data_IF_101067235692
#
_entry.id   IF_101067235692
#
_cell.length_a   1.000
_cell.length_b   1.000
_cell.length_c   1.000
_cell.angle_alpha   90.00
_cell.angle_beta   90.00
_cell.angle_gamma   90.00
#
_symmetry.space_group_name_H-M   'P 1'
#
loop_
_entity.id
_entity.type
_entity.pdbx_description
1 polymer ?
#
# COMPACT_ATOMS: atom_id res chain seq x y z
N UNK A 1 8.79 26.75 -11.33
CA UNK A 1 8.96 27.65 -12.58
C UNK A 1 8.89 26.01 -13.13
N UNK A 2 8.21 26.46 -14.18
CA UNK A 2 8.41 24.62 -14.94
C UNK A 2 9.49 25.00 -16.52
N UNK A 3 10.27 24.07 -16.32
CA UNK A 3 11.40 24.19 -17.31
C UNK A 3 12.02 22.59 -17.77
N UNK A 4 12.18 22.89 -19.43
CA UNK A 4 12.44 21.60 -20.11
C UNK A 4 14.05 20.93 -19.80
N UNK A 5 13.85 19.57 -19.29
CA UNK A 5 15.12 19.02 -18.54
C UNK A 5 15.47 18.21 -19.47
N UNK A 6 17.07 17.73 -20.07
CA UNK A 6 17.16 17.19 -20.64
C UNK A 6 17.09 16.07 -19.70
N UNK A 7 16.29 14.55 -20.86
CA UNK A 7 16.03 13.52 -20.23
C UNK A 7 17.44 12.57 -19.88
N UNK A 8 18.71 12.61 -20.24
CA UNK A 8 19.74 11.73 -20.23
C UNK A 8 20.25 12.83 -19.00
N UNK A 9 19.86 13.80 -18.41
CA UNK A 9 20.68 14.54 -17.53
C UNK A 9 20.03 14.03 -16.08
N UNK A 10 18.57 13.35 -16.16
CA UNK A 10 17.74 13.03 -14.69
C UNK A 10 18.71 11.98 -13.95
N UNK A 11 18.50 11.99 -12.70
CA UNK A 11 19.10 10.90 -11.83
C UNK A 11 17.72 10.27 -11.40
N UNK A 12 17.83 8.95 -11.68
CA UNK A 12 16.06 8.11 -10.65
C UNK A 12 16.74 7.78 -9.60
N UNK A 13 15.50 7.84 -8.69
CA UNK A 13 15.83 7.80 -7.63
C UNK A 13 16.08 6.15 -7.19
N UNK A 14 16.88 5.77 -6.39
CA UNK A 14 17.60 4.56 -5.97
C UNK A 14 16.24 3.28 -5.58
N UNK A 15 15.43 4.21 -4.55
CA UNK A 15 14.27 3.68 -4.25
C UNK A 15 12.99 3.53 -4.75
N UNK A 16 12.82 4.05 -6.11
CA UNK A 16 11.99 3.47 -6.82
C UNK A 16 11.55 2.04 -7.22
N UNK A 17 11.06 1.50 -6.35
CA UNK A 17 11.13 -0.43 -6.56
C UNK A 17 9.88 -0.40 -7.61
N UNK A 18 9.18 0.61 -8.37
CA UNK A 18 7.84 0.01 -8.96
C UNK A 18 7.88 0.04 -10.75
N UNK A 19 7.58 -1.26 -10.74
CA UNK A 19 7.43 -1.65 -12.16
C UNK A 19 6.19 -1.43 -12.89
N UNK A 20 5.66 -1.00 -14.10
CA UNK A 20 4.47 -1.12 -14.61
C UNK A 20 4.23 -2.68 -14.89
N UNK A 21 2.85 -2.84 -14.89
CA UNK A 21 2.32 -3.94 -15.57
C UNK A 21 2.25 -3.48 -17.15
N UNK A 22 2.85 -4.67 -18.24
CA UNK A 22 2.72 -4.23 -19.44
C UNK A 22 1.12 -3.38 -20.34
N UNK A 23 -0.02 -3.62 -19.85
CA UNK A 23 -0.80 -3.30 -19.49
C UNK A 23 -0.79 -1.72 -19.43
N UNK A 24 -0.69 -1.11 -18.54
CA UNK A 24 -0.21 -0.13 -17.70
C UNK A 24 0.05 0.81 -18.49
N UNK A 25 1.75 -0.09 -19.03
CA UNK A 25 3.12 0.83 -19.22
C UNK A 25 2.65 1.30 -21.20
N UNK A 26 1.64 0.10 -21.58
CA UNK A 26 1.22 0.67 -23.27
C UNK A 26 -0.46 1.75 -22.82
N UNK A 27 -1.17 1.79 -21.71
CA UNK A 27 -1.58 2.74 -21.65
C UNK A 27 -1.14 4.13 -21.33
N UNK A 28 0.42 3.93 -20.46
CA UNK A 28 0.70 5.47 -20.09
C UNK A 28 1.51 6.07 -21.81
N UNK A 29 1.79 4.89 -22.63
CA UNK A 29 2.55 5.50 -23.72
C UNK A 29 1.80 5.57 -24.55
N UNK A 30 0.39 5.46 -24.64
CA UNK A 30 -0.71 5.71 -25.85
C UNK A 30 -1.39 7.43 -25.19
N UNK A 31 -1.81 7.72 -23.81
CA UNK A 31 -1.52 8.54 -23.14
C UNK A 31 -0.47 9.86 -23.44
N UNK A 32 0.60 9.30 -23.80
CA UNK A 32 1.64 10.69 -23.74
C UNK A 32 1.92 10.90 -25.22
N UNK A 33 1.54 9.90 -26.02
CA UNK A 33 1.35 9.86 -27.61
C UNK A 33 0.44 10.94 -27.90
N UNK A 34 -1.04 10.56 -27.46
CA UNK A 34 -1.79 11.10 -28.01
C UNK A 34 -2.13 12.82 -26.93
N UNK A 35 -1.61 12.42 -26.28
CA UNK A 35 -2.12 13.89 -25.28
C UNK A 35 -0.87 14.81 -24.90
N UNK A 36 0.55 14.10 -24.80
CA UNK A 36 1.73 14.59 -24.62
C UNK A 36 1.97 14.49 -23.21
N UNK A 37 2.79 15.56 -22.39
CA UNK A 37 2.81 15.49 -21.03
C UNK A 37 1.98 16.14 -20.52
N UNK A 38 0.58 15.93 -19.93
CA UNK A 38 -0.38 16.67 -19.10
C UNK A 38 0.04 16.72 -17.67
N UNK A 39 0.95 16.03 -16.94
CA UNK A 39 1.31 16.41 -15.55
C UNK A 39 3.46 16.46 -16.02
N UNK A 40 3.44 17.36 -15.89
CA UNK A 40 5.08 17.59 -15.81
C UNK A 40 5.56 16.66 -14.36
N UNK A 41 7.02 16.00 -14.77
CA UNK A 41 7.91 15.56 -13.60
C UNK A 41 8.23 16.55 -12.67
N UNK A 42 8.69 16.27 -11.09
CA UNK A 42 8.97 16.86 -10.37
C UNK A 42 10.35 16.61 -9.65
N UNK A 43 11.82 17.60 -9.77
CA UNK A 43 12.64 17.17 -10.06
C UNK A 43 13.90 17.91 -8.85
N UNK A 44 14.58 17.67 -8.07
CA UNK A 44 15.39 18.73 -7.64
C UNK A 44 16.74 18.93 -8.03
N UNK A 45 17.01 20.08 -7.59
CA UNK A 45 17.72 20.86 -8.50
C UNK A 45 19.39 20.76 -8.56
N UNK A 46 20.14 20.54 -7.14
CA UNK A 46 20.93 20.01 -6.79
C UNK A 46 21.93 18.96 -7.14
N UNK A 47 20.88 18.13 -7.94
CA UNK A 47 21.68 16.69 -8.02
C UNK A 47 20.62 16.38 -9.50
N UNK A 48 19.61 16.68 -10.00
CA UNK A 48 18.52 16.35 -11.17
C UNK A 48 17.71 15.73 -10.79
N UNK A 49 17.77 14.72 -9.27
CA UNK A 49 16.61 13.49 -8.67
C UNK A 49 15.66 13.58 -9.05
N UNK A 50 15.12 12.59 -10.07
CA UNK A 50 13.31 12.79 -10.28
C UNK A 50 12.39 12.07 -8.50
N UNK A 51 11.78 13.37 -8.24
CA UNK A 51 11.14 13.29 -6.92
C UNK A 51 9.92 12.84 -7.24
N UNK A 52 9.27 13.09 -8.11
CA UNK A 52 8.04 12.47 -9.04
C UNK A 52 8.13 12.53 -10.50
N UNK A 53 7.33 11.17 -11.14
CA UNK A 53 7.32 10.99 -12.75
C UNK A 53 8.58 10.09 -12.87
N UNK A 54 9.09 9.04 -12.17
CA UNK A 54 9.88 8.02 -12.63
C UNK A 54 9.22 6.98 -14.34
N UNK A 55 8.05 7.04 -13.92
CA UNK A 55 7.82 6.10 -14.86
C UNK A 55 7.12 6.99 -16.12
N UNK A 56 6.92 8.06 -16.17
CA UNK A 56 6.54 8.88 -17.01
C UNK A 56 7.74 9.50 -17.64
N UNK A 57 8.91 9.63 -16.81
CA UNK A 57 10.23 9.35 -17.57
C UNK A 57 10.89 8.37 -18.48
N UNK A 58 10.60 7.38 -17.95
CA UNK A 58 11.21 5.98 -18.19
C UNK A 58 10.12 5.69 -19.70
N UNK A 59 9.23 5.87 -19.94
CA UNK A 59 8.26 5.68 -20.84
C UNK A 59 8.75 6.98 -22.02
N UNK A 60 8.71 8.57 -21.95
CA UNK A 60 9.05 9.27 -22.20
C UNK A 60 10.63 8.68 -23.32
N UNK A 61 11.68 8.07 -22.84
CA UNK A 61 12.93 7.69 -23.23
C UNK A 61 12.44 6.85 -24.05
N UNK A 62 11.71 5.60 -23.86
CA UNK A 62 10.99 4.64 -24.95
C UNK A 62 10.92 5.06 -26.36
N UNK A 63 9.75 6.83 -26.26
CA UNK A 63 9.04 6.82 -27.06
C UNK A 63 10.48 8.52 -28.16
N UNK A 64 11.69 8.05 -27.41
CA UNK A 64 12.28 8.95 -28.04
C UNK A 64 12.47 10.58 -27.65
N UNK A 65 11.63 10.62 -26.48
CA UNK A 65 12.04 11.75 -26.05
C UNK A 65 13.29 12.41 -25.43
N UNK A 66 13.55 13.50 -26.04
CA UNK A 66 14.99 14.47 -25.64
C UNK A 66 15.21 15.18 -24.29
N UNK A 67 13.87 15.57 -24.33
CA UNK A 67 13.53 16.79 -23.00
C UNK A 67 12.25 16.36 -22.79
N UNK A 68 12.27 16.49 -21.17
CA UNK A 68 10.67 16.28 -20.36
C UNK A 68 10.30 18.00 -19.44
N UNK A 69 9.43 18.24 -19.64
CA UNK A 69 8.59 19.16 -18.68
C UNK A 69 8.72 19.06 -17.45
N UNK A 70 9.77 19.40 -16.45
CA UNK A 70 10.16 19.28 -15.17
C UNK A 70 9.27 21.05 -14.27
N UNK A 71 8.82 20.51 -13.22
CA UNK A 71 9.00 21.53 -12.30
C UNK A 71 10.27 21.09 -11.23
N UNK A 72 10.74 22.53 -11.16
CA UNK A 72 12.33 22.25 -10.95
C UNK A 72 12.08 23.00 -9.29
N UNK A 73 12.80 21.95 -8.22
CA UNK A 73 12.88 22.44 -6.98
C UNK A 73 13.89 22.62 -6.22
N UNK A 74 14.04 23.72 -5.54
CA UNK A 74 15.74 24.08 -5.09
C UNK A 74 15.28 23.90 -3.42
N UNK A 75 16.22 23.61 -2.68
CA UNK A 75 16.28 23.56 -1.07
C UNK A 75 16.02 22.36 -0.54
N UNK A 76 15.57 21.14 -1.45
CA UNK A 76 14.89 19.99 -0.50
C UNK A 76 15.96 19.17 -0.07
N UNK A 77 15.87 18.93 1.23
CA UNK A 77 16.70 17.97 2.03
C UNK A 77 16.00 16.67 1.57
N UNK A 78 16.40 15.88 2.02
CA UNK A 78 15.86 14.39 2.27
C UNK A 78 14.76 14.49 2.89
N UNK A 79 14.55 14.89 4.31
CA UNK A 79 13.26 14.97 5.11
C UNK A 79 12.06 15.37 4.16
N UNK A 80 12.15 16.90 3.48
CA UNK A 80 11.20 17.10 2.61
C UNK A 80 11.07 16.70 1.04
N UNK A 81 12.13 15.48 0.59
CA UNK A 81 11.76 14.55 -0.28
C UNK A 81 10.65 13.30 -0.03
N UNK A 82 10.99 13.16 1.32
CA UNK A 82 9.86 12.01 1.44
C UNK A 82 8.71 12.64 1.86
N UNK A 83 8.47 13.43 2.69
CA UNK A 83 6.99 14.50 2.59
C UNK A 83 6.45 14.82 1.37
N UNK A 84 7.33 15.28 0.13
CA UNK A 84 6.97 15.82 -1.62
C UNK A 84 6.28 14.80 -1.48
N UNK A 85 6.77 13.14 -1.46
CA UNK A 85 6.50 12.25 -2.38
C UNK A 85 4.97 11.52 -1.86
N UNK A 86 5.27 11.21 -0.31
CA UNK A 86 4.06 11.38 0.14
C UNK A 86 2.80 12.64 -0.03
N UNK A 87 2.45 13.32 -0.09
CA UNK A 87 1.80 14.78 -0.58
C UNK A 87 1.49 14.63 -2.02
N UNK A 88 2.52 14.42 -2.90
CA UNK A 88 2.50 14.68 -4.38
C UNK A 88 1.53 12.92 -4.95
N UNK A 89 2.33 11.80 -4.15
CA UNK A 89 1.14 10.63 -4.68
C UNK A 89 -0.11 10.84 -4.50
N UNK A 90 -0.17 11.17 -3.02
CA UNK A 90 -1.97 11.53 -1.99
C UNK A 90 -2.66 12.50 -2.96
N UNK A 91 -1.91 13.59 -3.62
CA UNK A 91 -2.25 14.67 -3.99
C UNK A 91 -3.07 14.25 -5.79
N UNK A 92 -1.96 13.52 -6.43
CA UNK A 92 -2.20 12.84 -7.98
C UNK A 92 -3.13 11.87 -7.73
N UNK A 93 -3.23 10.88 -6.75
CA UNK A 93 -4.22 9.72 -6.78
C UNK A 93 -4.92 9.62 -5.35
N UNK A 94 -6.07 10.97 -5.68
CA UNK A 94 -6.99 11.30 -4.74
C UNK A 94 -8.44 9.88 -4.53
N UNK A 95 -8.20 8.87 -3.36
CA UNK A 95 -8.41 7.71 -2.67
C UNK A 95 -9.83 8.32 -2.12
N UNK A 96 -10.01 9.57 -1.63
CA UNK A 96 -10.68 10.41 -0.47
C UNK A 96 -12.12 10.10 -1.64
N UNK A 97 -13.25 9.49 -0.68
CA UNK A 97 -14.33 9.31 -1.29
C UNK A 97 -15.48 10.60 -1.06
N UNK A 98 -14.73 11.61 -1.25
CA UNK A 98 -15.39 13.23 -1.75
C UNK A 98 -14.34 13.90 -1.64
N UNK A 99 -13.97 14.48 -3.16
CA UNK A 99 -13.08 15.28 -4.00
C UNK A 99 -13.91 16.53 -3.96
N UNK A 100 -12.90 17.67 -3.35
CA UNK A 100 -13.59 18.77 -3.87
C UNK A 100 -13.79 18.92 -5.62
N UNK A 101 -15.12 19.51 -5.78
CA UNK A 101 -15.08 19.75 -7.13
C UNK A 101 -15.05 21.25 -7.74
N UNK A 102 -14.33 21.26 -8.37
CA UNK A 102 -13.67 22.83 -8.83
C UNK A 102 -13.39 23.15 -10.15
N UNK A 103 -13.74 23.91 -10.55
CA UNK A 103 -14.49 24.66 -11.55
C UNK A 103 -12.92 25.84 -12.03
N UNK A 104 -12.84 25.94 -13.42
CA UNK A 104 -11.55 27.05 -13.90
C UNK A 104 -12.52 27.79 -15.08
N UNK A 105 -12.01 28.73 -15.11
CA UNK A 105 -12.71 29.64 -16.37
C UNK A 105 -11.43 29.56 -17.30
N UNK A 106 -12.17 29.35 -18.19
CA UNK A 106 -10.79 29.10 -19.18
C UNK A 106 -11.17 29.82 -21.15
N UNK A 107 -10.36 30.59 -21.64
CA UNK A 107 -11.15 30.52 -22.78
C UNK A 107 -11.35 29.60 -23.65
N UNK A 108 -12.43 29.57 -24.51
CA UNK A 108 -12.88 29.02 -25.61
C UNK A 108 -12.05 28.81 -26.82
N UNK A 109 -11.57 27.32 -26.81
CA UNK A 109 -10.96 26.78 -27.84
C UNK A 109 -9.43 26.40 -27.45
N UNK A 110 -9.25 26.66 -25.59
CA UNK A 110 -7.67 26.52 -25.08
C UNK A 110 -7.50 24.91 -24.68
N UNK A 111 -6.66 24.84 -25.41
CA UNK A 111 -5.74 23.08 -24.83
C UNK A 111 -4.88 23.33 -24.42
N UNK A 112 -3.94 22.49 -23.54
CA UNK A 112 -2.61 22.27 -23.33
C UNK A 112 -2.57 23.39 -21.93
N UNK A 113 -1.37 23.19 -21.91
CA UNK A 113 -1.42 24.31 -20.51
C UNK A 113 -1.39 25.39 -20.59
N UNK A 114 -2.41 26.38 -19.43
CA UNK A 114 -2.74 27.71 -19.10
C UNK A 114 -2.64 27.87 -17.87
N UNK A 115 -2.70 29.29 -17.72
CA UNK A 115 -2.63 29.76 -16.62
C UNK A 115 -3.56 29.94 -15.90
N UNK A 116 -4.70 30.02 -15.04
CA UNK A 116 -5.65 29.89 -14.57
C UNK A 116 -5.43 31.63 -13.73
N UNK A 117 -5.99 32.68 -13.81
CA UNK A 117 -6.21 33.96 -12.36
C UNK A 117 -7.09 32.84 -11.33
N UNK A 118 -6.76 33.41 -10.12
CA UNK A 118 -7.30 32.79 -8.98
C UNK A 118 -8.39 33.10 -9.08
N UNK A 119 -9.20 34.44 -9.37
CA UNK A 119 -10.41 34.87 -9.52
C UNK A 119 -11.01 33.91 -10.31
N UNK A 120 -10.64 33.51 -11.06
CA UNK A 120 -11.06 32.37 -12.23
C UNK A 120 -11.78 31.06 -11.78
N UNK A 121 -10.56 30.53 -10.26
CA UNK A 121 -11.08 29.02 -9.71
C UNK A 121 -11.98 29.28 -8.83
N UNK A 122 -13.21 28.00 -8.81
CA UNK A 122 -14.22 28.65 -8.07
C UNK A 122 -14.13 27.25 -7.26
N UNK A 123 -14.24 27.19 -5.83
CA UNK A 123 -14.72 25.46 -5.57
C UNK A 123 -15.97 25.52 -5.29
N UNK A 124 -16.72 24.51 -5.85
CA UNK A 124 -18.01 24.44 -5.51
C UNK A 124 -18.50 23.69 -4.29
N UNK A 125 -17.70 22.15 -4.26
CA UNK A 125 -18.16 21.48 -3.18
C UNK A 125 -16.88 21.64 -2.20
N UNK A 126 -17.12 21.57 -0.55
CA UNK A 126 -15.81 21.44 0.25
C UNK A 126 -15.27 20.14 0.50
N UNK A 127 -15.26 19.15 -0.58
CA UNK A 127 -14.69 18.14 -0.59
C UNK A 127 -13.58 17.78 0.07
N UNK A 128 -12.40 16.99 0.03
CA UNK A 128 -11.24 16.67 0.41
C UNK A 128 -10.09 16.67 1.71
N UNK A 129 -9.31 16.13 2.40
CA UNK A 129 -9.13 15.82 3.51
C UNK A 129 -8.73 17.63 3.57
N UNK A 130 -8.95 18.28 4.87
CA UNK A 130 -8.61 19.55 5.13
C UNK A 130 -6.94 19.42 6.06
N UNK A 131 -6.79 18.02 6.31
CA UNK A 131 -5.19 18.05 6.46
C UNK A 131 -4.39 17.80 5.60
N UNK A 132 -4.51 17.52 4.13
CA UNK A 132 -4.18 17.22 3.26
C UNK A 132 -3.49 18.66 2.51
N UNK A 133 -4.99 19.45 2.25
CA UNK A 133 -4.85 20.70 1.92
C UNK A 133 -4.04 22.02 2.91
N UNK A 134 -3.60 21.73 4.09
CA UNK A 134 -2.92 22.27 4.98
C UNK A 134 -1.63 21.78 4.21
N UNK A 135 -1.19 20.54 4.42
CA UNK A 135 -0.02 20.74 3.77
C UNK A 135 0.61 21.01 2.67
N UNK A 136 -0.44 20.69 1.70
CA UNK A 136 -0.57 21.60 0.06
C UNK A 136 0.04 22.78 0.55
N UNK A 137 -0.54 23.36 0.99
CA UNK A 137 -0.19 24.93 1.27
C UNK A 137 1.11 25.11 1.78
N UNK A 138 1.72 24.82 2.87
CA UNK A 138 2.78 24.84 3.87
C UNK A 138 4.01 24.25 2.78
N UNK A 139 3.70 23.33 1.62
CA UNK A 139 4.81 23.06 0.39
C UNK A 139 4.87 24.06 -0.46
N UNK A 140 3.79 23.84 -1.03
CA UNK A 140 3.75 25.67 -1.87
C UNK A 140 4.12 26.78 -1.52
N UNK A 141 4.03 27.11 -0.42
CA UNK A 141 4.43 28.31 0.44
C UNK A 141 6.37 28.02 0.70
N UNK A 142 6.84 27.03 0.90
CA UNK A 142 8.08 27.18 1.46
C UNK A 142 8.97 26.64 -0.46
N UNK A 143 8.51 25.41 -1.25
CA UNK A 143 8.74 25.61 -2.26
C UNK A 143 8.32 26.18 -3.88
N UNK A 144 7.45 26.89 -3.55
CA UNK A 144 6.87 27.47 -4.83
C UNK A 144 5.51 26.12 -5.03
N UNK A 145 4.38 26.72 -6.48
CA UNK A 145 3.91 25.44 -7.43
C UNK A 145 4.90 24.52 -7.83
N UNK A 146 4.37 23.94 -7.75
CA UNK A 146 5.36 22.22 -7.90
C UNK A 146 4.37 21.34 -8.69
N UNK A 147 3.14 21.24 -9.34
CA UNK A 147 2.20 20.83 -9.72
C UNK A 147 1.37 21.68 -10.55
N UNK A 148 0.64 20.71 -11.45
CA UNK A 148 -0.66 21.15 -12.14
C UNK A 148 -1.71 20.77 -11.92
N UNK A 149 -2.96 21.15 -12.14
CA UNK A 149 -3.99 20.86 -12.31
C UNK A 149 -4.42 19.98 -14.04
N UNK A 150 -5.72 19.25 -13.76
CA UNK A 150 -6.40 19.19 -14.98
C UNK A 150 -7.67 19.04 -15.13
N UNK A 151 -7.94 19.72 -16.04
CA UNK A 151 -9.50 19.61 -16.46
C UNK A 151 -9.57 19.70 -17.80
N UNK A 152 -11.23 19.38 -17.99
CA UNK A 152 -11.39 19.01 -19.07
C UNK A 152 -11.90 20.19 -20.04
N UNK A 153 -12.21 20.53 -21.13
CA UNK A 153 -12.60 21.63 -21.64
C UNK A 153 -13.58 22.42 -21.38
N UNK A 154 -14.71 22.18 -20.82
CA UNK A 154 -15.61 22.76 -20.15
C UNK A 154 -15.13 23.40 -18.44
N UNK A 155 -13.61 23.24 -18.14
CA UNK A 155 -12.58 23.76 -17.39
C UNK A 155 -13.63 23.03 -15.61
N UNK A 156 -14.06 21.83 -15.79
CA UNK A 156 -13.83 21.01 -14.73
C UNK A 156 -12.97 20.19 -14.17
N UNK A 157 -12.03 20.55 -13.13
CA UNK A 157 -10.88 19.95 -12.93
C UNK A 157 -11.05 18.95 -12.18
N UNK A 158 -10.29 17.47 -13.28
CA UNK A 158 -10.41 16.01 -12.96
C UNK A 158 -9.33 15.23 -12.25
N UNK A 159 -8.31 15.89 -12.41
CA UNK A 159 -6.69 15.39 -11.65
C UNK A 159 -6.73 16.88 -10.81
N UNK A 160 -5.99 16.35 -9.62
CA UNK A 160 -5.38 17.12 -8.67
C UNK A 160 -5.98 18.17 -8.17
N UNK A 161 -7.46 18.32 -7.73
CA UNK A 161 -8.01 18.48 -7.32
C UNK A 161 -8.34 19.50 -6.02
N UNK A 162 -7.79 18.61 -5.27
CA UNK A 162 -7.01 18.71 -4.20
C UNK A 162 -5.66 19.89 -3.81
N UNK A 163 -5.06 19.84 -5.04
CA UNK A 163 -3.94 20.84 -5.17
C UNK A 163 -4.61 21.82 -5.66
N UNK A 164 -5.25 21.64 -6.37
CA UNK A 164 -6.07 23.13 -6.96
C UNK A 164 -6.77 23.77 -5.76
N UNK A 165 -7.39 23.10 -5.00
CA UNK A 165 -8.06 24.29 -3.92
C UNK A 165 -7.14 24.48 -2.88
N UNK A 166 -5.75 23.89 -2.61
CA UNK A 166 -4.92 24.66 -1.78
C UNK A 166 -4.16 26.05 -2.42
N UNK A 167 -4.17 25.79 -3.65
CA UNK A 167 -3.50 26.97 -4.43
C UNK A 167 -4.75 27.57 -4.52
N UNK A 168 -5.96 27.68 -4.79
CA UNK A 168 -7.06 28.96 -4.56
C UNK A 168 -7.17 28.97 -3.39
N UNK A 169 -6.79 28.41 -2.22
CA UNK A 169 -7.18 29.17 -0.88
C UNK A 169 -5.97 30.02 -0.21
N UNK A 170 -4.73 29.51 -0.78
CA UNK A 170 -3.31 30.21 -1.00
C UNK A 170 -3.39 32.41 -1.79
N UNK A 171 -4.80 32.15 -2.61
CA UNK A 171 -4.68 33.42 -3.45
C UNK A 171 -4.09 33.61 -4.62
N UNK A 172 -3.52 32.49 -4.80
CA UNK A 172 -2.14 32.13 -6.13
C UNK A 172 -3.34 32.08 -7.83
N UNK A 173 -1.97 31.78 -8.56
CA UNK A 173 -2.47 31.68 -10.15
C UNK A 173 -2.37 30.25 -10.12
N UNK A 174 -3.22 29.59 -10.88
CA UNK A 174 -3.37 28.08 -11.37
C UNK A 174 -2.88 27.53 -12.19
N UNK A 175 -1.51 27.01 -12.71
CA UNK A 175 -1.44 26.04 -13.69
C UNK A 175 -2.61 25.02 -13.84
N UNK A 176 -2.67 25.12 -15.27
CA UNK A 176 -3.67 23.67 -15.47
C UNK A 176 -3.38 23.38 -16.62
N UNK A 177 -3.67 21.90 -17.17
CA UNK A 177 -3.69 21.56 -18.16
C UNK A 177 -4.76 21.12 -18.82
N UNK A 178 -5.43 21.78 -19.29
CA UNK A 178 -6.53 21.87 -20.77
C UNK A 178 -6.46 20.35 -21.62
N UNK A 179 -7.75 19.69 -21.22
CA UNK A 179 -7.71 18.57 -22.56
C UNK A 179 -8.23 18.95 -23.65
N UNK A 180 -8.31 18.42 -24.73
CA UNK A 180 -9.12 18.00 -25.80
C UNK A 180 -10.53 17.77 -25.27
N UNK A 181 -11.39 17.81 -26.23
CA UNK A 181 -12.86 17.28 -25.71
C UNK A 181 -12.90 15.45 -26.40
N UNK A 182 -13.42 15.08 -24.99
CA UNK A 182 -13.79 13.77 -24.95
C UNK A 182 -12.43 12.76 -25.15
N UNK A 183 -11.42 13.40 -24.04
CA UNK A 183 -10.29 12.61 -23.44
C UNK A 183 -10.03 12.50 -21.93
N UNK A 184 -11.32 12.71 -21.44
CA UNK A 184 -11.17 12.65 -20.02
C UNK A 184 -10.74 11.16 -19.84
N UNK A 185 -11.27 10.29 -20.19
CA UNK A 185 -11.12 8.76 -20.13
C UNK A 185 -9.51 8.98 -20.44
N UNK A 186 -8.48 9.12 -21.16
CA UNK A 186 -7.50 8.63 -21.26
C UNK A 186 -6.80 9.82 -20.68
N UNK A 187 -7.01 10.49 -20.43
CA UNK A 187 -6.08 11.38 -19.06
C UNK A 187 -6.39 10.62 -18.03
N UNK A 188 -7.15 10.07 -17.44
CA UNK A 188 -7.56 9.37 -16.25
C UNK A 188 -6.68 7.97 -16.09
N UNK A 189 -6.62 7.47 -17.49
CA UNK A 189 -5.94 6.23 -18.21
C UNK A 189 -4.74 6.44 -17.09
N UNK A 190 -3.99 7.46 -17.62
CA UNK A 190 -2.30 8.18 -17.20
C UNK A 190 -2.07 7.84 -16.07
N UNK A 191 -2.83 8.14 -14.90
CA UNK A 191 -2.86 7.85 -13.47
C UNK A 191 -3.84 6.04 -13.03
N UNK A 192 -3.81 5.25 -14.07
CA UNK A 192 -4.36 4.19 -13.49
C UNK A 192 -3.54 3.64 -12.09
N UNK A 193 -5.04 3.34 -11.00
CA UNK A 193 -4.70 2.77 -9.59
C UNK A 193 -3.74 1.61 -10.09
N UNK A 194 -4.02 0.60 -10.63
CA UNK A 194 -2.93 -0.28 -11.35
C UNK A 194 -1.55 -0.77 -11.60
N UNK A 195 -0.32 -0.19 -11.17
CA UNK A 195 0.62 -0.09 -11.35
C UNK A 195 1.88 -1.09 -10.90
N UNK A 196 0.97 -2.07 -11.46
CA UNK A 196 2.45 -3.37 -11.27
C UNK A 196 2.64 -3.88 -9.83
N UNK A 197 3.51 -4.70 -10.08
CA UNK A 197 4.48 -5.17 -8.74
C UNK A 197 5.53 -3.96 -8.18
N UNK A 198 5.52 -4.18 -7.32
CA UNK A 198 6.99 -3.47 -6.74
C UNK A 198 7.97 -4.65 -6.56
N UNK A 199 9.18 -4.31 -7.25
CA UNK A 199 10.46 -5.45 -7.37
C UNK A 199 11.27 -4.21 -6.98
N UNK A 200 12.54 -4.97 -5.99
CA UNK A 200 13.43 -4.02 -5.29
C UNK A 200 14.69 -4.78 -6.02
N UNK A 201 14.72 -5.37 -6.80
CA UNK A 201 16.26 -6.51 -7.28
C UNK A 201 17.20 -5.72 -8.40
N UNK A 202 16.79 -4.23 -8.95
CA UNK A 202 17.22 -3.17 -9.24
C UNK A 202 18.21 -2.45 -8.65
N UNK A 203 18.30 -2.68 -7.07
CA UNK A 203 18.32 -1.66 -5.97
C UNK A 203 20.09 -2.92 -5.39
N UNK A 204 21.39 -2.15 -5.63
CA UNK A 204 22.55 -2.64 -5.25
C UNK A 204 22.05 -3.36 -4.04
N UNK A 205 21.34 -2.90 -3.06
CA UNK A 205 21.21 -3.25 -1.36
C UNK A 205 19.96 -4.30 -1.50
N UNK A 206 20.53 -5.44 -0.58
CA UNK A 206 19.72 -6.25 -0.01
C UNK A 206 18.49 -5.31 0.35
N UNK A 207 17.04 -5.95 -0.30
CA UNK A 207 15.93 -5.36 0.08
C UNK A 207 15.25 -6.87 1.21
N UNK A 208 14.46 -6.31 2.21
CA UNK A 208 13.81 -7.03 2.96
C UNK A 208 12.16 -6.80 2.28
N UNK A 209 12.02 -7.64 1.19
CA UNK A 209 10.30 -8.02 1.19
C UNK A 209 10.13 -8.96 2.06
N UNK A 210 8.83 -9.44 1.61
CA UNK A 210 8.55 -11.00 2.48
C UNK A 210 9.24 -12.01 2.47
N UNK A 211 10.96 -12.07 2.49
CA UNK A 211 12.04 -12.60 2.45
C UNK A 211 12.34 -13.43 3.74
N UNK A 212 11.44 -12.98 4.92
CA UNK A 212 11.73 -13.62 6.17
C UNK A 212 10.80 -12.65 7.27
N UNK A 213 10.30 -13.45 7.80
CA UNK A 213 9.23 -13.51 8.87
C UNK A 213 9.97 -12.55 10.11
N UNK A 214 8.89 -11.71 10.77
CA UNK A 214 9.35 -10.93 11.49
C UNK A 214 10.09 -12.11 13.13
N UNK A 215 11.47 -11.76 13.51
CA UNK A 215 12.10 -11.64 14.64
C UNK A 215 10.81 -11.92 15.66
N UNK A 216 11.16 -12.63 16.55
CA UNK A 216 10.71 -13.14 17.35
C UNK A 216 9.65 -12.35 18.37
N UNK A 217 8.39 -12.41 18.37
CA UNK A 217 7.72 -11.35 19.22
C UNK A 217 7.30 -11.17 20.42
N UNK A 218 7.56 -12.40 21.04
CA UNK A 218 7.32 -12.44 22.37
C UNK A 218 9.07 -12.88 23.15
N UNK A 219 9.82 -11.69 22.66
CA UNK A 219 10.87 -11.53 23.88
C UNK A 219 10.67 -11.81 25.23
N UNK A 220 11.04 -12.80 25.66
CA UNK A 220 11.36 -13.14 27.56
C UNK A 220 13.30 -12.32 27.64
N UNK A 221 12.67 -11.03 28.76
CA UNK A 221 13.90 -10.64 29.36
C UNK A 221 13.58 -11.36 30.68
N UNK A 222 14.90 -11.86 31.08
CA UNK A 222 14.71 -12.71 32.19
C UNK A 222 13.42 -13.51 32.89
N UNK A 223 13.12 -14.15 31.79
CA UNK A 223 11.74 -15.11 31.56
C UNK A 223 10.54 -14.11 32.29
N UNK A 224 10.90 -13.02 32.19
CA UNK A 224 9.68 -12.05 31.86
C UNK A 224 9.26 -11.60 30.49
N UNK A 225 8.17 -11.58 30.09
CA UNK A 225 7.36 -11.40 29.31
C UNK A 225 7.87 -9.52 28.80
N UNK A 226 7.98 -9.49 27.87
CA UNK A 226 8.17 -7.94 27.62
C UNK A 226 7.11 -7.36 27.32
N UNK A 227 6.26 -6.70 27.68
CA UNK A 227 5.01 -5.70 27.22
C UNK A 227 4.95 -4.78 26.13
N UNK A 228 6.28 -4.34 25.69
CA UNK A 228 6.62 -3.96 24.15
C UNK A 228 6.16 -4.98 22.57
N UNK A 229 6.59 -6.50 23.02
CA UNK A 229 6.67 -7.34 22.07
C UNK A 229 5.39 -8.43 22.04
N UNK A 230 3.92 -8.04 22.61
CA UNK A 230 3.04 -8.70 22.47
C UNK A 230 2.22 -8.01 21.71
N UNK A 231 1.13 -8.97 21.08
CA UNK A 231 0.29 -9.01 19.89
C UNK A 231 -1.04 -8.09 20.47
N UNK A 232 -1.51 -7.43 20.09
CA UNK A 232 -2.63 -6.68 20.42
C UNK A 232 -3.74 -7.61 19.90
N UNK A 233 -3.72 -7.81 19.03
CA UNK A 233 -4.66 -9.05 18.35
C UNK A 233 -4.63 -10.39 19.39
N UNK A 234 -3.72 -10.54 18.90
CA UNK A 234 -3.83 -11.93 20.33
C UNK A 234 -4.30 -11.37 21.73
N UNK A 235 -4.20 -10.88 22.77
CA UNK A 235 -3.94 -10.49 23.71
C UNK A 235 -5.73 -9.77 24.24
N UNK A 236 -6.18 -9.45 23.14
CA UNK A 236 -7.34 -8.38 23.19
C UNK A 236 -8.24 -8.96 22.62
N UNK A 237 -8.31 -9.72 21.41
CA UNK A 237 -9.33 -10.54 20.39
C UNK A 237 -9.32 -12.47 20.78
N UNK A 238 -8.11 -12.28 20.16
CA UNK A 238 -8.14 -13.95 20.17
C UNK A 238 -8.15 -14.80 21.07
N UNK A 239 -7.22 -14.41 22.29
CA UNK A 239 -7.40 -15.68 23.21
C UNK A 239 -8.51 -15.15 24.03
N UNK A 240 -8.91 -14.17 24.65
CA UNK A 240 -10.30 -13.66 25.08
C UNK A 240 -12.16 -14.71 24.57
N UNK A 241 -11.32 -15.44 23.10
CA UNK A 241 -12.54 -15.74 22.51
C UNK A 241 -12.03 -16.94 22.30
N UNK A 242 -11.10 -17.86 21.56
CA UNK A 242 -10.63 -19.20 21.48
C UNK A 242 -10.93 -20.02 22.80
N UNK A 243 -11.40 -21.44 22.31
CA UNK A 243 -11.18 -22.18 23.14
C UNK A 243 -10.33 -23.75 22.91
N UNK A 244 -10.82 -24.75 23.78
CA UNK A 244 -9.66 -25.82 23.77
C UNK A 244 -9.66 -26.67 22.85
N UNK A 245 -10.96 -26.57 22.04
CA UNK A 245 -12.41 -27.24 21.24
C UNK A 245 -11.64 -26.97 19.80
N UNK A 246 -11.60 -25.86 19.87
CA UNK A 246 -11.58 -25.10 18.83
C UNK A 246 -10.39 -25.08 18.19
N UNK A 247 -10.38 -25.37 17.00
CA UNK A 247 -9.30 -25.69 15.71
C UNK A 247 -8.97 -24.18 14.96
N UNK A 248 -7.93 -23.77 15.59
CA UNK A 248 -6.95 -22.45 15.12
C UNK A 248 -6.43 -22.57 14.10
N UNK A 249 -5.81 -21.74 13.43
CA UNK A 249 -4.74 -21.11 12.17
C UNK A 249 -4.34 -20.19 12.54
N UNK A 250 -3.23 -19.68 12.66
CA UNK A 250 -2.17 -18.86 12.56
C UNK A 250 -1.45 -18.64 11.01
N UNK A 251 -2.01 -17.71 10.26
CA UNK A 251 -1.62 -17.46 9.21
C UNK A 251 -0.83 -16.76 9.10
N UNK A 252 0.65 -16.88 8.39
CA UNK A 252 1.48 -16.22 8.05
C UNK A 252 2.52 -15.82 9.93
N UNK A 253 2.60 -16.05 10.52
CA UNK A 253 2.40 -17.02 11.98
C UNK A 253 4.14 -16.57 12.41
N UNK A 254 4.88 -15.93 11.62
CA UNK A 254 5.99 -15.16 12.20
C UNK A 254 7.29 -16.39 12.36
N UNK A 255 7.88 -15.99 13.62
CA UNK A 255 8.36 -17.42 14.77
C UNK A 255 7.74 -18.24 15.21
N UNK A 256 6.15 -18.05 14.84
CA UNK A 256 4.94 -19.46 15.61
C UNK A 256 5.03 -18.57 17.44
N UNK A 257 5.49 -17.89 17.91
CA UNK A 257 5.71 -17.44 18.91
C UNK A 257 4.52 -18.13 20.10
N UNK A 258 2.95 -17.33 19.41
CA UNK A 258 1.52 -17.74 19.99
C UNK A 258 1.37 -19.12 19.90
N UNK A 259 1.74 -19.47 18.56
CA UNK A 259 1.05 -20.91 18.23
C UNK A 259 2.18 -22.06 19.18
N UNK A 260 3.15 -21.54 19.44
CA UNK A 260 3.87 -22.81 19.89
C UNK A 260 3.44 -22.53 21.56
N UNK A 261 3.09 -21.24 21.79
CA UNK A 261 2.49 -21.07 23.75
C UNK A 261 1.35 -21.79 23.30
N UNK A 262 0.64 -21.70 22.88
CA UNK A 262 -1.18 -22.06 22.88
C UNK A 262 -0.72 -23.69 22.74
N UNK A 263 -0.23 -23.92 21.99
CA UNK A 263 -0.07 -25.73 21.92
C UNK A 263 0.43 -26.31 23.35
N UNK A 264 1.46 -25.74 23.69
CA UNK A 264 1.58 -25.95 25.08
C UNK A 264 0.71 -26.34 25.86
N UNK A 265 -0.05 -24.43 26.15
CA UNK A 265 -1.04 -24.50 26.80
C UNK A 265 -2.64 -25.68 26.72
N UNK A 266 -2.28 -26.40 25.61
CA UNK A 266 -3.38 -27.39 25.39
C UNK A 266 -4.42 -27.21 24.00
N UNK A 267 -4.58 -25.63 23.65
CA UNK A 267 -5.09 -25.62 22.44
C UNK A 267 -4.45 -26.30 21.50
N UNK A 268 -5.66 -26.18 20.34
CA UNK A 268 -5.55 -26.63 18.99
C UNK A 268 -5.42 -25.91 17.85
N UNK A 269 -4.12 -25.53 17.55
CA UNK A 269 -3.75 -24.10 17.07
C UNK A 269 -2.21 -25.15 15.74
N UNK A 270 -3.00 -24.85 14.68
CA UNK A 270 -1.67 -24.76 13.51
C UNK A 270 -1.04 -23.19 13.45
N UNK A 271 0.08 -23.49 12.45
CA UNK A 271 0.64 -22.27 12.12
C UNK A 271 1.57 -22.24 10.53
N UNK A 272 1.04 -21.41 9.85
CA UNK A 272 2.13 -21.40 8.87
C UNK A 272 2.48 -20.18 8.53
N UNK A 273 3.85 -20.19 8.25
CA UNK A 273 4.67 -19.01 8.01
C UNK A 273 5.70 -19.36 6.64
N UNK A 274 5.31 -18.56 5.43
CA UNK A 274 6.27 -19.53 4.23
C UNK A 274 7.65 -18.49 3.74
N UNK A 275 7.71 -17.87 5.26
CA UNK A 275 9.35 -17.25 5.16
C UNK A 275 10.07 -17.96 6.45
N UNK A 276 9.54 -18.42 7.42
CA UNK A 276 9.60 -19.00 8.82
C UNK A 276 11.72 -19.24 8.70
N UNK A 277 12.22 -18.59 9.63
CA UNK A 277 13.81 -18.40 9.89
C UNK A 277 14.14 -19.70 10.65
N UNK A 278 15.45 -20.40 10.15
CA UNK A 278 16.28 -21.07 11.47
C UNK A 278 16.71 -20.19 12.13
N UNK A 279 16.61 -20.85 12.98
CA UNK A 279 17.18 -19.66 14.32
C UNK A 279 18.59 -19.36 14.56
N UNK A 280 18.47 -17.90 14.74
CA UNK A 280 19.53 -17.14 14.64
C UNK A 280 20.43 -16.98 13.28
N UNK A 281 19.88 -17.51 12.21
CA UNK A 281 20.52 -17.53 11.01
C UNK A 281 19.25 -16.52 9.90
N UNK A 282 19.71 -15.89 9.19
CA UNK A 282 19.21 -15.32 7.52
C UNK A 282 18.61 -16.31 6.91
N UNK A 283 18.21 -17.55 7.27
CA UNK A 283 17.86 -18.60 6.21
C UNK A 283 16.78 -19.24 6.71
N UNK A 284 15.72 -19.37 5.59
CA UNK A 284 14.12 -20.16 5.44
C UNK A 284 14.36 -21.40 5.70
N UNK A 285 13.48 -22.07 7.25
CA UNK A 285 13.53 -23.13 7.49
C UNK A 285 12.86 -23.87 6.32
N UNK A 286 12.98 -23.96 5.21
CA UNK A 286 12.53 -25.14 4.29
C UNK A 286 11.80 -26.47 4.89
N UNK A 287 12.66 -27.01 5.85
CA UNK A 287 12.14 -28.15 6.51
C UNK A 287 10.85 -28.42 7.19
N UNK A 288 10.93 -26.91 8.10
CA UNK A 288 9.56 -26.75 9.18
C UNK A 288 8.57 -26.00 8.51
N UNK A 289 8.52 -25.42 7.03
CA UNK A 289 7.71 -24.82 6.38
C UNK A 289 6.66 -26.14 5.84
N UNK A 290 7.38 -26.99 5.30
CA UNK A 290 6.57 -28.40 4.77
C UNK A 290 6.08 -28.92 5.71
N UNK A 291 6.75 -29.47 6.88
CA UNK A 291 5.86 -29.68 8.18
C UNK A 291 4.44 -29.36 8.35
N UNK A 292 4.58 -27.80 8.54
CA UNK A 292 3.44 -26.93 9.26
C UNK A 292 2.16 -27.38 7.96
N UNK A 293 3.07 -27.05 6.75
CA UNK A 293 1.85 -27.62 5.92
C UNK A 293 1.31 -28.77 5.73
N UNK A 294 1.92 -29.67 6.42
CA UNK A 294 1.47 -30.96 6.25
C UNK A 294 0.24 -31.07 7.08
N UNK A 295 1.13 -30.67 8.56
CA UNK A 295 0.33 -30.42 10.18
C UNK A 295 -1.19 -29.92 9.41
N UNK A 296 -0.99 -28.69 8.81
CA UNK A 296 -2.11 -27.88 8.31
C UNK A 296 -2.75 -28.85 7.30
N UNK A 297 -2.61 -29.29 6.26
CA UNK A 297 -3.44 -30.67 5.09
C UNK A 297 -3.88 -31.62 5.97
N UNK A 298 -3.07 -32.26 7.31
CA UNK A 298 -4.25 -32.97 8.31
C UNK A 298 -4.72 -32.80 9.22
N UNK A 299 -4.70 -31.12 9.64
CA UNK A 299 -6.09 -30.88 10.21
C UNK A 299 -7.07 -30.93 9.48
N UNK A 300 -6.58 -30.70 8.12
CA UNK A 300 -8.40 -30.03 6.87
C UNK A 300 -8.28 -31.42 6.74
N UNK A 301 -8.04 -32.41 6.85
CA UNK A 301 -8.33 -33.86 6.07
C UNK A 301 -9.49 -34.46 7.21
N UNK A 302 -8.87 -33.86 8.54
CA UNK A 302 -9.40 -34.52 9.93
C UNK A 302 -10.53 -34.35 10.43
N UNK A 303 -10.88 -32.96 10.43
CA UNK A 303 -11.76 -32.19 11.08
C UNK A 303 -12.39 -31.23 9.98
N UNK A 304 -11.94 -30.54 8.73
CA UNK A 304 -12.70 -29.67 8.10
C UNK A 304 -11.84 -28.44 8.34
N UNK A 305 -12.73 -27.27 7.52
CA UNK A 305 -12.06 -26.18 8.04
C UNK A 305 -12.00 -25.14 8.75
N UNK A 306 -11.55 -24.66 9.50
CA UNK A 306 -10.63 -24.27 10.58
C UNK A 306 -11.58 -23.16 11.44
N UNK A 307 -12.06 -23.40 12.70
CA UNK A 307 -12.81 -22.21 13.39
C UNK A 307 -12.46 -21.35 13.59
N UNK A 308 -11.02 -20.67 13.60
CA UNK A 308 -10.67 -19.50 14.05
C UNK A 308 -9.23 -19.09 12.77
N UNK A 309 -9.26 -18.14 11.98
CA UNK A 309 -8.10 -18.00 11.76
C UNK A 309 -7.53 -16.55 12.19
N UNK A 310 -6.46 -16.74 12.21
CA UNK A 310 -5.68 -15.45 12.56
C UNK A 310 -4.51 -15.43 11.64
N UNK A 311 -4.41 -13.57 11.26
CA UNK A 311 -3.89 -13.08 10.78
C UNK A 311 -2.94 -12.14 11.16
N UNK A 312 -1.92 -11.92 11.92
CA UNK A 312 -1.87 -10.60 12.39
C UNK A 312 -0.66 -10.25 12.12
N UNK A 313 -0.87 -8.94 11.13
CA UNK A 313 0.14 -7.55 10.29
C UNK A 313 1.42 -8.12 9.40
N UNK A 314 0.03 -9.17 8.49
CA UNK A 314 0.79 -9.95 7.09
C UNK A 314 0.44 -8.61 6.22
N UNK A 315 -1.30 -8.83 6.43
CA UNK A 315 -0.88 -7.31 5.21
C UNK A 315 -0.18 -6.18 4.53
N UNK A 316 0.50 -5.49 5.75
CA UNK A 316 1.66 -4.75 6.18
C UNK A 316 2.92 -5.11 5.20
N UNK A 317 3.17 -6.47 4.58
CA UNK A 317 4.16 -7.45 4.36
C UNK A 317 3.96 -7.25 2.90
N UNK A 318 2.41 -7.34 2.43
CA UNK A 318 2.80 -7.59 0.91
C UNK A 318 2.89 -6.25 0.01
N UNK A 319 3.56 -6.84 -1.45
CA UNK A 319 3.90 -6.23 -2.06
C UNK A 319 3.21 -5.71 -3.47
N UNK A 320 1.72 -5.71 -3.37
CA UNK A 320 0.47 -5.57 -4.85
C UNK A 320 -0.55 -6.06 -4.08
N UNK A 321 -1.95 -5.38 -4.75
CA UNK A 321 -3.23 -5.63 -4.90
C UNK A 321 -3.57 -7.16 -4.58
N UNK A 322 -2.89 -7.95 -5.71
CA UNK A 322 -3.31 -9.04 -5.47
C UNK A 322 -2.61 -10.05 -4.63
N UNK A 323 -1.41 -9.48 -4.03
CA UNK A 323 -0.96 -10.59 -2.89
C UNK A 323 -1.72 -10.46 -1.83
N UNK A 324 -2.26 -8.77 -1.53
CA UNK A 324 -3.96 -8.44 -0.37
C UNK A 324 -4.68 -9.49 -0.62
N UNK A 325 -5.70 -9.47 -1.95
CA UNK A 325 -6.51 -10.01 -2.35
C UNK A 325 -6.30 -11.88 -2.03
N UNK A 326 -5.21 -11.89 -2.51
CA UNK A 326 -4.75 -13.55 -2.07
C UNK A 326 -4.79 -14.16 -0.71
N UNK A 327 -3.99 -13.27 -0.14
CA UNK A 327 -4.35 -13.30 1.39
C UNK A 327 -5.32 -13.63 1.85
N UNK A 328 -6.23 -12.06 1.73
CA UNK A 328 -7.48 -12.41 2.47
C UNK A 328 -8.64 -13.59 2.00
N UNK A 329 -8.43 -13.98 0.98
CA UNK A 329 -9.17 -15.16 0.29
C UNK A 329 -8.96 -16.20 0.79
N UNK A 330 -7.47 -16.48 0.77
CA UNK A 330 -7.01 -17.70 2.11
C UNK A 330 -7.33 -17.97 3.20
N UNK A 331 -7.01 -16.81 4.03
CA UNK A 331 -7.95 -16.91 5.11
C UNK A 331 -9.43 -16.89 5.34
N UNK A 332 -9.96 -16.42 4.32
CA UNK A 332 -11.93 -17.21 4.24
C UNK A 332 -11.83 -18.52 3.29
N UNK A 333 -11.17 -18.78 2.93
CA UNK A 333 -10.89 -20.28 2.05
C UNK A 333 -10.47 -21.39 3.54
N UNK A 334 -10.05 -21.44 4.32
CA UNK A 334 -9.27 -22.14 5.17
C UNK A 334 -9.91 -21.78 6.28
N UNK A 335 -11.15 -21.20 6.56
CA UNK A 335 -11.84 -20.71 7.81
C UNK A 335 -13.41 -21.73 6.96
N UNK A 336 -14.10 -21.91 8.16
CA UNK A 336 -15.38 -22.66 8.17
C UNK A 336 -16.28 -21.11 7.89
N UNK A 337 -17.69 -21.81 7.14
CA UNK A 337 -18.92 -20.48 6.85
C UNK A 337 -19.01 -20.48 8.57
N UNK A 338 -19.49 -19.01 9.02
CA UNK A 338 -19.97 -18.61 10.27
C UNK A 338 -18.46 -18.70 11.35
N UNK A 339 -17.17 -19.14 10.95
CA UNK A 339 -16.31 -19.07 11.66
C UNK A 339 -15.46 -18.03 11.80
N UNK A 340 -14.97 -17.65 13.06
CA UNK A 340 -14.18 -16.05 13.23
C UNK A 340 -12.77 -15.66 12.05
N UNK A 341 -12.59 -14.61 11.72
CA UNK A 341 -11.30 -14.14 11.37
C UNK A 341 -10.78 -13.18 12.17
N UNK A 342 -9.73 -13.52 12.69
CA UNK A 342 -9.21 -11.89 12.84
C UNK A 342 -7.45 -11.63 12.29
N UNK A 343 -7.61 -9.87 11.74
CA UNK A 343 -6.82 -9.77 11.55
C UNK A 343 -6.22 -8.26 11.74
N UNK A 344 -4.92 -7.67 11.53
CA UNK A 344 -4.45 -6.81 12.00
C UNK A 344 -3.79 -6.22 11.17
N UNK A 345 -3.19 -5.15 11.30
CA UNK A 345 -2.61 -3.79 10.61
C UNK A 345 -2.32 -2.79 10.94
N UNK A 346 -1.63 -1.82 10.51
CA UNK A 346 -0.48 -0.59 10.80
C UNK A 346 -1.72 0.86 9.91
N UNK A 347 -2.55 1.30 10.72
CA UNK A 347 -3.11 2.64 10.07
C UNK A 347 -1.87 4.04 9.55
N UNK A 348 -2.55 4.18 8.45
CA UNK A 348 -1.56 4.86 7.43
C UNK A 348 -1.47 6.35 7.89
N UNK A 349 -2.47 6.67 9.27
CA UNK A 349 -2.76 8.13 9.39
C UNK A 349 -1.33 7.86 10.84
N UNK A 350 -0.96 6.97 11.08
CA UNK A 350 -0.10 6.31 12.66
C UNK A 350 1.46 6.98 11.68
N UNK A 351 1.53 6.47 10.67
CA UNK A 351 2.69 6.48 9.91
C UNK A 351 2.78 7.66 9.14
N UNK A 352 1.75 8.48 8.57
CA UNK A 352 2.15 10.32 7.85
C UNK A 352 2.30 11.03 9.66
N UNK A 353 1.74 10.52 10.45
CA UNK A 353 2.08 11.21 11.53
C UNK A 353 3.51 10.82 12.07
N UNK A 354 3.82 9.82 12.23
CA UNK A 354 5.14 9.32 12.44
C UNK A 354 6.31 9.89 11.84
N UNK A 355 6.24 9.75 10.60
CA UNK A 355 6.92 10.65 9.48
C UNK A 355 7.59 12.30 9.61
N UNK A 356 6.00 13.06 9.98
CA UNK A 356 6.30 14.52 10.26
C UNK A 356 7.21 14.27 11.38
N UNK A 357 6.38 13.48 12.69
CA UNK A 357 7.82 13.78 14.17
C UNK A 357 9.14 13.65 14.04
N UNK A 358 9.46 13.11 13.26
CA UNK A 358 11.10 13.08 13.02
C UNK A 358 11.84 13.64 12.06
N UNK A 359 12.23 15.14 12.16
CA UNK A 359 12.49 16.43 11.80
C UNK A 359 14.66 15.50 11.53
N UNK A 360 14.77 14.55 12.60
CA UNK A 360 16.08 14.20 12.27
C UNK A 360 16.55 12.39 11.45
N UNK A 361 17.95 13.07 11.38
CA UNK A 361 18.85 12.66 10.61
C UNK A 361 18.29 10.40 11.01
N UNK A 362 17.34 10.01 11.09
CA UNK A 362 17.06 8.67 11.46
C UNK A 362 16.58 8.20 10.19
N UNK A 363 17.31 7.81 8.58
CA UNK A 363 16.48 7.31 7.85
C UNK A 363 15.58 6.03 7.62
N UNK A 364 15.68 5.40 9.01
CA UNK A 364 15.41 4.24 9.61
C UNK A 364 13.76 4.16 10.05
N UNK A 365 12.88 5.40 9.80
CA UNK A 365 11.71 5.34 9.83
C UNK A 365 10.76 6.22 9.16
N UNK A 366 11.78 6.59 8.08
CA UNK A 366 11.10 7.40 6.84
C UNK A 366 9.91 6.31 5.69
N UNK A 367 9.10 6.32 5.77
CA UNK A 367 8.40 5.63 5.00
C UNK A 367 7.75 6.72 3.55
N UNK A 368 8.55 6.27 2.54
CA UNK A 368 8.34 6.65 0.92
C UNK A 368 6.75 6.32 0.26
N UNK A 369 6.38 6.63 -0.10
CA UNK A 369 4.69 6.55 -0.43
C UNK A 369 4.97 6.34 -1.86
N UNK A 370 4.71 5.52 -2.37
CA UNK A 370 5.16 4.67 -3.57
C UNK A 370 3.81 4.98 -4.85
N UNK A 371 2.89 5.43 -4.45
CA UNK A 371 1.42 4.93 -4.86
C UNK A 371 0.14 5.71 -4.06
N UNK A 372 -1.04 5.64 -5.03
CA UNK A 372 -2.34 5.89 -4.04
C UNK A 372 -3.12 4.62 -3.07
N UNK A 373 -2.45 3.72 -3.41
CA UNK A 373 -2.66 2.56 -2.77
C UNK A 373 -2.15 2.38 -1.15
N UNK A 374 -1.02 3.43 -0.96
CA UNK A 374 -0.56 3.46 0.33
C UNK A 374 0.25 2.80 0.63
N UNK A 375 1.10 2.16 -0.39
CA UNK A 375 1.97 1.49 -0.97
C UNK A 375 3.67 2.07 -0.25
N UNK A 376 4.43 2.21 0.58
CA UNK A 376 5.75 2.30 0.70
C UNK A 376 6.68 1.74 0.48
N UNK A 377 7.93 2.42 0.71
CA UNK A 377 9.37 1.65 0.68
C UNK A 377 9.91 2.36 2.18
N UNK A 378 10.72 1.64 2.88
CA UNK A 378 11.09 2.46 3.86
C UNK A 378 12.97 1.53 4.24
N UNK A 379 13.48 2.28 4.57
CA UNK A 379 14.98 2.00 4.76
C UNK A 379 15.71 1.94 5.92
N UNK A 380 15.55 0.84 6.27
CA UNK A 380 15.55 0.38 7.80
C UNK A 380 17.19 -0.73 7.62
N UNK A 381 18.53 -0.14 8.63
CA UNK A 381 19.10 -1.09 9.09
C UNK A 381 20.04 -1.58 7.83
N UNK A 382 20.41 -1.03 6.60
CA UNK A 382 21.05 -0.92 5.33
C UNK A 382 20.36 -1.61 4.01
N UNK A 383 19.09 -2.07 4.59
CA UNK A 383 18.17 -2.82 3.65
C UNK A 383 16.74 -2.22 3.31
N UNK A 384 15.78 -1.74 2.27
CA UNK A 384 14.49 -1.05 2.07
C UNK A 384 13.50 -2.28 2.35
N UNK A 385 12.76 -1.77 2.88
CA UNK A 385 11.54 -2.42 3.53
C UNK A 385 10.14 -2.65 2.74
N UNK A 386 9.78 -3.28 2.05
CA UNK A 386 8.14 -2.92 1.34
C UNK A 386 7.25 -2.90 2.45
N UNK A 387 6.17 -2.09 2.64
CA UNK A 387 5.01 -1.85 3.86
C UNK A 387 3.85 -1.60 2.89
N UNK A 388 2.35 -2.20 3.01
CA UNK A 388 1.43 -1.46 2.52
C UNK A 388 0.78 -1.06 4.13
N UNK A 389 -0.31 0.44 4.39
CA UNK A 389 -0.67 0.53 5.21
C UNK A 389 -1.83 1.19 4.49
N UNK A 390 -3.10 0.77 5.55
CA UNK A 390 -4.51 0.81 5.42
C UNK A 390 -5.59 2.40 5.94
N UNK A 391 -6.11 2.80 5.33
CA UNK A 391 -7.30 3.68 6.11
C UNK A 391 -8.40 3.16 6.23
N UNK A 392 -8.92 3.45 7.28
CA UNK A 392 -10.41 2.64 8.11
C UNK A 392 -11.40 2.67 6.20
N UNK A 393 -11.28 3.46 5.59
CA UNK A 393 -11.97 2.79 4.34
C UNK A 393 -11.65 1.74 3.60
N UNK A 394 -10.04 1.45 3.64
CA UNK A 394 -9.64 0.00 3.19
C UNK A 394 -9.60 -1.01 4.31
N UNK A 395 -10.03 -1.26 5.37
CA UNK A 395 -10.25 -2.03 6.12
C UNK A 395 -11.80 -2.58 6.25
N UNK A 396 -12.28 -1.44 5.90
CA UNK A 396 -13.87 -1.74 5.56
C UNK A 396 -14.49 -2.26 4.26
N UNK A 397 -13.73 -1.74 3.25
CA UNK A 397 -13.92 -2.55 2.14
C UNK A 397 -13.47 -4.00 1.73
N UNK A 398 -12.07 -3.91 2.24
CA UNK A 398 -11.10 -5.24 2.39
C UNK A 398 -11.58 -6.62 2.73
N UNK A 399 -12.28 -6.06 4.43
CA UNK A 399 -13.22 -6.85 4.79
C UNK A 399 -14.39 -7.61 4.37
N UNK A 400 -14.84 -6.14 3.78
CA UNK A 400 -17.04 -6.76 3.69
C UNK A 400 -16.70 -7.16 1.79
N UNK A 401 -15.61 -7.39 0.97
CA UNK A 401 -15.51 -7.53 -0.11
C UNK A 401 -14.76 -9.48 0.00
N UNK A 402 -13.67 -9.62 1.04
CA UNK A 402 -13.09 -10.79 0.55
C UNK A 402 -13.47 -11.86 2.27
N UNK A 403 -14.05 -10.96 2.76
CA UNK A 403 -14.53 -11.87 3.93
C UNK A 403 -15.80 -11.92 4.90
N UNK A 404 -16.82 -10.75 4.99
CA UNK A 404 -17.89 -10.53 5.43
C UNK A 404 -18.06 -9.17 6.02
N UNK A 405 -19.33 -9.01 6.13
CA UNK A 405 -20.09 -7.47 6.35
C UNK A 405 -20.13 -8.03 7.83
N UNK A 406 -20.61 -8.76 8.51
CA UNK A 406 -20.66 -8.65 10.07
C UNK A 406 -19.44 -8.51 10.79
N UNK A 407 -18.65 -7.72 10.78
CA UNK A 407 -16.89 -7.07 11.41
C UNK A 407 -17.38 -6.11 12.34
N UNK A 408 -15.90 -6.28 13.30
CA UNK A 408 -16.00 -5.31 14.04
C UNK A 408 -14.24 -4.56 13.89
N UNK A 409 -13.91 -3.17 14.20
CA UNK A 409 -12.53 -2.87 13.80
C UNK A 409 -12.28 -2.41 15.24
N UNK A 410 -11.13 -2.20 15.69
CA UNK A 410 -10.98 -1.81 16.87
C UNK A 410 -9.16 -1.23 16.53
N UNK A 411 -9.23 0.31 17.56
CA UNK A 411 -8.09 0.52 17.63
C UNK A 411 -7.32 0.36 18.88
N UNK A 412 -6.13 -0.06 18.35
CA UNK A 412 -5.43 -0.55 19.34
C UNK A 412 -5.90 -1.44 20.81
N UNK A 413 -6.80 -2.00 19.94
CA UNK A 413 -7.86 -3.46 20.95
C UNK A 413 -9.02 -2.95 21.58
N UNK A 414 -9.24 -1.28 21.12
CA UNK A 414 -10.84 -0.67 21.62
C UNK A 414 -11.66 -0.43 20.32
N UNK A 415 -12.59 -1.28 20.14
CA UNK A 415 -13.81 -0.85 19.59
C UNK A 415 -14.04 0.42 18.74
N UNK A 416 -13.97 0.65 17.90
CA UNK A 416 -14.45 2.31 17.05
C UNK A 416 -15.58 1.66 16.05
N UNK A 417 -15.90 2.72 15.78
CA UNK A 417 -17.06 2.62 14.85
C UNK A 417 -16.37 2.95 13.62
N UNK A 418 -16.59 2.53 12.38
CA UNK A 418 -16.29 2.05 10.96
C UNK A 418 -16.16 3.54 10.32
N UNK A 419 -16.65 5.11 10.96
CA UNK A 419 -16.54 5.71 10.17
C UNK A 419 -15.47 6.81 10.64
N UNK A 420 -14.76 6.31 12.23
CA UNK A 420 -13.93 6.93 12.64
C UNK A 420 -12.78 6.36 12.11
N UNK A 421 -11.38 7.45 11.73
CA UNK A 421 -10.36 6.89 11.21
C UNK A 421 -9.31 6.39 12.36
N UNK A 422 -8.41 5.59 11.67
CA UNK A 422 -7.19 4.73 12.50
C UNK A 422 -6.21 5.54 13.24
N UNK A 423 -5.83 5.66 14.09
CA UNK A 423 -4.62 6.53 14.58
C UNK A 423 -4.26 5.61 15.33
N UNK A 424 -3.87 4.53 16.08
CA UNK A 424 -3.23 3.64 16.31
C UNK A 424 -2.21 3.24 15.84
N UNK A 425 -1.20 2.86 16.91
CA UNK A 425 0.32 2.02 16.06
C UNK A 425 -0.69 0.78 15.66
N UNK A 426 -1.55 0.17 15.68
CA UNK A 426 -2.13 -0.94 15.18
C UNK A 426 -3.59 -0.92 15.23
N UNK A 427 -4.02 -1.25 14.06
CA UNK A 427 -5.76 -1.72 14.18
C UNK A 427 -5.74 -3.54 14.20
N UNK A 428 -7.12 -4.09 14.80
CA UNK A 428 -7.53 -5.35 14.47
C UNK A 428 -9.09 -4.76 13.92
N UNK A 429 -9.39 -6.56 13.53
CA UNK A 429 -10.90 -6.22 12.86
C UNK A 429 -10.97 -8.12 13.69
N UNK A 430 -12.26 -8.09 14.09
CA UNK A 430 -12.88 -9.15 13.87
C UNK A 430 -14.07 -9.57 12.68
N UNK A 431 -13.83 -10.52 12.41
CA UNK A 431 -15.16 -10.52 11.34
C UNK A 431 -15.53 -12.17 11.28
N UNK A 432 -16.93 -12.64 11.07
CA UNK A 432 -17.56 -13.50 10.96
C UNK A 432 -17.16 -13.77 9.23
N UNK A 433 -17.21 -15.20 9.37
CA UNK A 433 -16.12 -15.38 7.63
C UNK A 433 -17.74 -15.99 6.52
N UNK A 434 -18.06 -14.88 5.98
CA UNK A 434 -19.38 -15.30 5.15
C UNK A 434 -19.00 -15.95 3.80
N UNK A 435 -17.93 -16.45 3.40
CA UNK A 435 -17.47 -17.36 2.30
C UNK A 435 -17.76 -16.69 0.91
N UNK A 436 -17.71 -15.19 0.54
CA UNK A 436 -18.28 -14.71 -0.47
C UNK A 436 -17.30 -14.59 -1.86
N UNK A 437 -16.65 -15.73 -1.94
CA UNK A 437 -15.94 -16.04 -3.33
C UNK A 437 -16.59 -17.86 -4.08
N UNK A 438 -16.49 -18.03 -4.78
CA UNK A 438 -16.59 -19.31 -5.55
C UNK A 438 -15.53 -20.06 -5.19
N UNK A 439 -16.23 -21.35 -5.09
CA UNK A 439 -14.95 -22.55 -4.69
C UNK A 439 -13.32 -22.41 -5.21
N UNK A 440 -13.56 -22.37 -6.93
CA UNK A 440 -12.51 -22.23 -7.50
C UNK A 440 -11.43 -21.01 -7.34
N UNK A 441 -11.68 -19.93 -6.83
CA UNK A 441 -11.53 -18.22 -6.64
C UNK A 441 -10.78 -18.73 -5.23
N UNK A 442 -11.29 -19.03 -4.25
CA UNK A 442 -10.56 -19.77 -3.35
C UNK A 442 -9.49 -20.64 -3.57
N UNK A 443 -9.44 -21.44 -4.46
CA UNK A 443 -8.57 -22.87 -4.71
C UNK A 443 -7.66 -21.72 -5.45
N UNK A 444 -7.67 -21.19 -6.08
CA UNK A 444 -6.50 -19.85 -7.10
C UNK A 444 -5.85 -18.93 -5.93
N UNK A 445 -6.37 -18.71 -4.74
CA UNK A 445 -5.80 -17.68 -4.01
C UNK A 445 -4.87 -18.83 -3.02
N UNK A 446 -5.07 -20.32 -3.07
CA UNK A 446 -4.44 -21.19 -2.12
C UNK A 446 -3.64 -21.46 -2.45
N UNK A 447 -3.67 -21.27 -4.13
CA UNK A 447 -2.50 -21.97 -5.14
C UNK A 447 -1.37 -21.05 -5.07
N UNK A 448 -1.89 -19.17 -5.14
CA UNK A 448 -1.20 -18.61 -4.98
C UNK A 448 -0.19 -18.16 -4.04
N UNK A 449 -0.70 -18.18 -2.89
CA UNK A 449 0.09 -18.33 -1.09
C UNK A 449 0.74 -19.60 -1.27
N UNK A 450 0.17 -20.71 -1.49
CA UNK A 450 1.17 -21.78 -1.36
C UNK A 450 2.45 -22.05 -2.37
N UNK A 451 2.59 -21.30 -3.44
CA UNK A 451 3.55 -21.23 -4.73
C UNK A 451 4.39 -19.77 -4.56
N UNK A 452 4.42 -18.97 -3.14
CA UNK A 452 4.81 -17.61 -3.15
C UNK A 452 6.77 -18.01 -3.66
N UNK A 453 7.10 -16.79 -4.32
CA UNK A 453 8.64 -16.77 -4.62
C UNK A 453 9.44 -17.02 -3.15
N UNK A 454 10.61 -17.61 -3.55
CA UNK A 454 11.53 -17.89 -2.66
C UNK A 454 12.87 -16.62 -2.78
N UNK A 455 13.57 -16.10 -1.91
CA UNK A 455 14.90 -15.31 -2.42
C UNK A 455 15.78 -15.74 -3.26
N UNK A 456 15.97 -17.37 -3.42
CA UNK A 456 16.84 -17.87 -4.83
C UNK A 456 16.07 -17.97 -5.82
N UNK A 457 14.91 -17.01 -6.22
CA UNK A 457 13.86 -17.15 -7.39
C UNK A 457 13.89 -18.62 -8.07
N UNK A 458 14.03 -19.47 -6.49
CA UNK A 458 12.81 -20.60 -6.51
C UNK A 458 11.48 -19.92 -5.99
N UNK A 459 10.47 -21.61 -6.13
CA UNK A 459 9.02 -21.05 -5.89
C UNK A 459 8.31 -22.13 -5.19
N UNK A 460 7.83 -21.76 -3.94
CA UNK A 460 7.22 -23.32 -3.26
C UNK A 460 6.23 -23.64 -4.22
N UNK A 461 6.17 -25.34 -3.66
CA UNK A 461 5.29 -25.94 -4.56
C UNK A 461 4.19 -26.72 -3.62
N UNK A 462 3.98 -26.67 -2.33
CA UNK A 462 3.03 -26.42 -1.48
C UNK A 462 1.48 -26.45 -1.77
N UNK A 463 1.37 -26.06 -2.51
CA UNK A 463 -0.19 -26.29 -3.37
C UNK A 463 -0.56 -27.55 -3.90
N UNK A 464 0.53 -28.24 -4.36
CA UNK A 464 0.11 -29.31 -4.90
C UNK A 464 -0.45 -30.53 -3.22
N UNK A 465 0.10 -30.09 -2.44
CA UNK A 465 -0.31 -30.61 -1.12
C UNK A 465 -1.28 -30.52 -0.29
N UNK A 466 -2.07 -28.77 -0.62
CA UNK A 466 -3.24 -28.04 -0.02
C UNK A 466 -4.36 -28.25 -0.68
N UNK A 467 -3.98 -28.36 -2.23
CA UNK A 467 -5.46 -28.00 -3.19
C UNK A 467 -5.92 -29.33 -2.82
N UNK A 468 -5.54 -30.30 -3.34
CA UNK A 468 -5.63 -31.77 -3.18
C UNK A 468 -6.82 -32.33 -1.75
N UNK A 469 -6.09 -31.13 -0.95
CA UNK A 469 -7.26 -31.89 0.40
C UNK A 469 -7.98 -30.48 0.68
N UNK A 470 -7.79 -29.30 0.10
CA UNK A 470 -9.43 -27.97 0.04
C UNK A 470 -10.48 -28.51 -0.96
N UNK A 471 -9.74 -29.30 -2.33
CA UNK A 471 -10.61 -29.77 -3.24
C UNK A 471 -11.87 -30.91 -2.66
N UNK A 472 -11.87 -31.35 -1.68
CA UNK A 472 -12.29 -32.75 -0.69
C UNK A 472 -13.60 -31.93 0.10
N UNK A 473 -12.86 -30.62 0.63
CA UNK A 473 -13.71 -29.40 1.45
C UNK A 473 -15.30 -29.07 1.23
#
# INVERSE_FOLDING_TARGET
MMEYIDIESLNPAEYNPRLLTPEAQENLKKSITELGIIKPIIIRRSDKRIMAGHQRTKTMKLLGYTHVPAFVLDGVNSTDEVRFNQLHNYAECEVSEVQPDIRVSVPEGTEGFFMVPNKDITIITKGGSNAHVVDLTKMILRYGQFANAVCDHEGKVIISTVYAKAVKLLGMDLLVYVLPEGKEELALSYFSKEYGVFEYSHLERKTYIQSFAQKARLREKNGVPSSRSHSTLYERLVLPFITKDMHVLDFGAGQKDYATRLKKDGYLIDAIEFFHRKDGADVIDEKEIRQDCADVCRTLSEHGLYDVVVCDSVLNSVNSLDDERNVLLSLSALCKPGGMIFWSGIPILFVQKASERKETHDYRSRALFLDANNFTANFRFGEWYFQHYHSTADVCRLTEEFIGSDFRIYDKGIEVDKSRELRGSSFQVSVMNERRAEHDVYAEALRYEFTLPLPNNRRWDLDKEILPVFEKL
#
